data_IF_632887292016
#
_entry.id   IF_632887292016
#
_cell.length_a   1.000
_cell.length_b   1.000
_cell.length_c   1.000
_cell.angle_alpha   90.00
_cell.angle_beta   90.00
_cell.angle_gamma   90.00
#
_symmetry.space_group_name_H-M   'P 1'
#
loop_
_entity.id
_entity.type
_entity.pdbx_description
1 polymer ?
#
# COMPACT_ATOMS: atom_id res chain seq x y z
N UNK A 1 69.26 -0.30 30.92
CA UNK A 1 69.53 0.86 32.04
C UNK A 1 69.98 -0.32 33.16
N UNK A 2 68.83 -0.86 33.77
CA UNK A 2 68.53 -1.77 34.83
C UNK A 2 69.66 -2.62 35.15
N UNK A 3 69.93 -3.89 34.23
CA UNK A 3 70.57 -4.85 33.80
C UNK A 3 72.12 -4.30 34.25
N UNK A 4 72.36 -2.66 33.46
CA UNK A 4 74.26 -2.39 33.27
C UNK A 4 74.54 -2.01 35.13
N UNK A 5 73.34 -1.03 35.54
CA UNK A 5 73.20 -0.49 36.86
C UNK A 5 73.81 -1.62 37.81
N UNK A 6 73.16 -2.88 37.66
CA UNK A 6 72.95 -3.89 38.39
C UNK A 6 74.20 -4.87 38.91
N UNK A 7 75.14 -5.16 37.50
CA UNK A 7 75.77 -5.98 37.01
C UNK A 7 77.03 -5.19 36.91
N UNK A 8 77.13 -3.26 37.13
CA UNK A 8 78.44 -2.53 36.98
C UNK A 8 78.29 -1.85 38.29
N UNK A 9 77.13 -1.43 39.12
CA UNK A 9 76.99 -0.30 40.55
C UNK A 9 77.29 0.80 39.44
N UNK A 10 76.95 1.03 38.29
CA UNK A 10 76.97 2.22 38.08
C UNK A 10 75.21 2.98 38.71
N UNK A 11 75.66 4.15 39.00
CA UNK A 11 74.36 5.41 39.51
C UNK A 11 73.23 5.61 38.10
N UNK A 12 72.48 5.73 38.31
CA UNK A 12 70.85 5.46 37.15
C UNK A 12 71.24 6.83 36.57
N UNK A 13 70.97 8.14 37.40
CA UNK A 13 71.02 9.02 36.85
C UNK A 13 72.26 9.49 35.67
N UNK A 14 73.62 9.42 36.22
CA UNK A 14 74.83 8.99 35.73
C UNK A 14 74.94 8.94 34.50
N UNK A 15 74.20 7.63 34.60
CA UNK A 15 74.36 6.42 33.55
C UNK A 15 73.55 7.16 31.77
N UNK A 16 72.29 7.63 32.39
CA UNK A 16 71.64 8.17 31.77
C UNK A 16 71.75 9.24 30.81
N UNK A 17 72.74 9.87 32.29
CA UNK A 17 73.09 11.27 31.37
C UNK A 17 74.37 10.90 30.64
N UNK A 18 75.21 10.40 30.96
CA UNK A 18 76.10 9.70 30.01
C UNK A 18 75.94 9.48 28.58
N UNK A 19 74.75 8.17 28.43
CA UNK A 19 74.23 7.82 27.34
C UNK A 19 74.00 8.91 26.78
N UNK A 20 72.73 10.09 26.96
CA UNK A 20 72.52 10.96 26.27
C UNK A 20 73.57 11.68 25.96
N UNK A 21 74.53 12.53 26.54
CA UNK A 21 75.40 12.81 25.76
C UNK A 21 76.23 11.88 24.87
N UNK A 22 76.41 11.09 24.92
CA UNK A 22 77.01 9.97 23.76
C UNK A 22 75.95 9.90 22.48
N UNK A 23 74.51 10.01 22.75
CA UNK A 23 74.11 10.18 21.87
C UNK A 23 74.10 11.46 20.32
N UNK A 24 74.10 12.46 21.76
CA UNK A 24 74.65 14.11 21.06
C UNK A 24 75.57 14.14 20.59
N UNK A 25 76.49 13.48 20.74
CA UNK A 25 78.02 13.46 20.07
C UNK A 25 78.16 12.01 18.97
N UNK A 26 77.00 12.15 18.36
CA UNK A 26 76.90 10.81 17.57
C UNK A 26 77.81 9.77 18.02
N UNK A 27 78.59 9.63 18.81
CA UNK A 27 79.28 8.52 19.14
C UNK A 27 78.65 6.74 19.31
N UNK A 28 77.61 6.74 19.80
CA UNK A 28 76.26 6.06 19.99
C UNK A 28 75.13 6.75 19.31
N UNK A 29 74.80 5.52 18.31
CA UNK A 29 73.48 5.65 17.40
C UNK A 29 72.36 5.18 18.39
N UNK A 30 70.94 6.00 18.34
CA UNK A 30 70.18 5.24 19.18
C UNK A 30 68.96 6.13 19.48
N UNK A 31 68.06 6.36 20.40
CA UNK A 31 67.10 6.73 20.93
C UNK A 31 67.02 5.82 22.51
N UNK A 32 67.25 7.48 23.24
CA UNK A 32 66.93 6.73 24.94
C UNK A 32 65.60 7.64 25.15
N UNK A 33 64.75 6.80 25.57
CA UNK A 33 63.45 7.19 26.07
C UNK A 33 63.36 6.75 27.58
N UNK A 34 62.96 7.89 28.88
CA UNK A 34 62.87 7.26 29.87
C UNK A 34 64.32 6.72 30.32
N UNK A 35 64.29 5.49 31.06
CA UNK A 35 65.36 4.31 31.36
C UNK A 35 65.70 3.69 30.18
N UNK A 36 65.26 3.78 28.79
CA UNK A 36 65.69 2.51 28.13
C UNK A 36 65.94 3.42 26.81
N UNK A 37 67.37 2.92 26.03
CA UNK A 37 68.30 2.88 24.77
C UNK A 37 67.71 1.67 24.19
N UNK A 38 67.35 2.79 23.25
CA UNK A 38 67.21 1.14 21.93
C UNK A 38 68.55 1.43 20.97
N UNK A 39 68.89 1.05 20.49
CA UNK A 39 70.09 1.10 19.82
C UNK A 39 69.19 1.62 18.20
N UNK A 40 70.17 2.20 17.58
CA UNK A 40 69.94 2.13 16.07
C UNK A 40 69.37 1.56 15.29
N UNK A 41 70.69 0.07 15.34
CA UNK A 41 70.91 -0.99 14.71
C UNK A 41 69.47 -1.93 15.25
N UNK A 42 69.08 -1.77 15.94
CA UNK A 42 68.17 -2.84 16.38
C UNK A 42 66.75 -1.95 15.98
N UNK A 43 66.50 -0.27 15.79
CA UNK A 43 65.17 0.12 14.91
C UNK A 43 65.42 -0.18 13.33
N UNK A 44 66.54 -0.54 12.78
CA UNK A 44 66.82 -0.39 11.39
C UNK A 44 66.75 -1.94 11.34
N UNK A 45 67.18 -3.03 12.22
CA UNK A 45 66.36 -4.28 11.78
C UNK A 45 64.91 -4.69 12.26
N UNK A 46 64.47 -4.53 12.66
CA UNK A 46 63.15 -4.18 12.72
C UNK A 46 62.12 -3.52 11.43
N UNK A 47 62.62 -2.61 11.69
CA UNK A 47 61.90 -1.23 10.16
C UNK A 47 62.49 -2.44 8.77
N UNK A 48 63.40 -3.15 8.61
CA UNK A 48 63.84 -4.35 7.51
C UNK A 48 63.09 -5.11 7.77
N UNK A 49 62.68 -6.06 8.64
CA UNK A 49 62.00 -6.93 9.09
C UNK A 49 60.36 -7.24 8.62
N UNK A 50 59.98 -5.55 8.69
CA UNK A 50 58.96 -5.33 8.27
C UNK A 50 58.61 -5.11 6.55
N UNK A 51 59.33 -4.25 6.41
CA UNK A 51 60.08 -4.18 4.78
C UNK A 51 59.67 -5.31 3.96
N UNK A 52 60.95 -6.56 4.45
CA UNK A 52 60.56 -8.12 3.72
C UNK A 52 59.39 -8.39 4.35
N UNK A 53 59.12 -8.34 4.91
CA UNK A 53 57.44 -8.99 5.12
C UNK A 53 56.56 -8.29 4.36
N UNK A 54 56.49 -7.31 4.10
CA UNK A 54 55.72 -6.74 3.11
C UNK A 54 56.24 -7.09 1.50
N UNK A 55 57.32 -6.92 1.47
CA UNK A 55 57.64 -7.01 -0.09
C UNK A 55 57.45 -8.90 -0.35
N UNK A 56 57.63 -9.64 0.59
CA UNK A 56 57.11 -10.84 0.30
C UNK A 56 55.66 -11.12 0.81
N UNK A 57 54.70 -10.56 1.07
CA UNK A 57 53.29 -10.86 1.34
C UNK A 57 52.39 -10.10 0.79
N UNK A 58 52.66 -8.77 -0.12
CA UNK A 58 51.98 -7.75 -0.40
C UNK A 58 50.96 -7.41 0.41
N UNK A 59 50.98 -7.01 1.64
CA UNK A 59 50.60 -6.70 2.88
C UNK A 59 50.99 -6.50 4.18
N UNK A 60 50.10 -5.30 5.07
CA UNK A 60 51.21 -5.14 6.83
C UNK A 60 50.06 -5.01 6.94
N UNK A 61 50.33 -5.61 8.48
CA UNK A 61 49.42 -5.62 9.39
C UNK A 61 49.52 -4.31 10.55
N UNK A 62 48.65 -3.88 10.87
CA UNK A 62 48.67 -2.57 12.30
C UNK A 62 49.72 -2.69 13.40
N UNK A 63 49.68 -4.47 13.42
CA UNK A 63 50.23 -4.98 14.68
C UNK A 63 51.86 -5.42 13.99
N UNK A 64 52.17 -5.23 13.01
CA UNK A 64 53.15 -5.76 12.43
C UNK A 64 54.00 -4.29 12.06
N UNK A 65 53.15 -3.31 11.58
CA UNK A 65 53.93 -1.67 11.86
C UNK A 65 54.44 -1.24 12.82
N UNK A 66 53.33 -1.26 13.81
CA UNK A 66 53.92 -0.93 15.15
C UNK A 66 55.30 -1.03 16.05
N UNK A 67 55.73 -3.26 15.50
CA UNK A 67 56.96 -3.52 15.82
C UNK A 67 57.97 -2.46 15.29
N UNK A 68 57.85 -1.96 14.14
CA UNK A 68 58.78 -1.00 13.67
C UNK A 68 59.08 0.39 14.56
N UNK A 69 57.90 0.75 15.18
CA UNK A 69 57.63 1.81 15.82
C UNK A 69 56.84 2.88 14.59
N UNK A 70 56.34 2.61 13.90
CA UNK A 70 55.72 3.55 12.89
C UNK A 70 54.07 3.15 12.94
N UNK A 71 53.22 3.74 12.58
CA UNK A 71 51.65 3.54 11.76
C UNK A 71 51.80 3.12 10.48
N UNK A 72 50.71 2.56 9.78
CA UNK A 72 50.79 1.77 8.68
C UNK A 72 50.35 2.72 7.78
N UNK A 73 50.12 4.14 7.75
CA UNK A 73 50.30 5.24 7.18
C UNK A 73 51.37 6.18 6.76
N UNK A 74 52.07 5.86 8.21
CA UNK A 74 53.44 6.80 8.20
C UNK A 74 54.07 5.58 7.31
N UNK A 75 54.29 4.57 7.59
CA UNK A 75 55.15 3.35 6.79
C UNK A 75 54.86 3.47 5.24
N UNK A 76 53.45 3.80 4.70
CA UNK A 76 53.19 3.29 3.48
C UNK A 76 53.65 4.97 2.76
N UNK A 77 53.60 5.91 3.55
CA UNK A 77 53.50 7.57 2.69
C UNK A 77 55.28 7.52 2.30
N UNK A 78 55.74 6.96 3.84
CA UNK A 78 57.58 7.22 3.92
C UNK A 78 58.42 5.89 2.95
N UNK A 79 57.30 4.53 2.79
CA UNK A 79 57.54 3.62 1.42
C UNK A 79 57.13 4.01 -0.19
N UNK A 80 56.51 5.07 -0.13
CA UNK A 80 55.56 5.70 -1.24
C UNK A 80 55.03 4.59 -1.72
N UNK A 81 54.36 3.28 -0.94
CA UNK A 81 54.00 2.20 -1.26
C UNK A 81 52.91 2.72 -1.79
N UNK A 82 52.46 1.51 -3.45
CA UNK A 82 51.00 1.84 -4.06
C UNK A 82 50.16 0.77 -3.00
N UNK A 83 48.86 0.96 -2.71
CA UNK A 83 47.93 0.17 -2.15
C UNK A 83 46.79 1.17 -1.53
N UNK A 84 46.11 0.01 -0.85
CA UNK A 84 44.67 0.59 0.23
C UNK A 84 45.40 0.48 1.75
N UNK A 85 44.82 1.59 2.64
CA UNK A 85 45.57 2.17 4.14
C UNK A 85 43.70 1.10 4.46
N UNK A 86 43.79 0.02 5.00
CA UNK A 86 42.58 -0.05 5.71
C UNK A 86 42.08 -0.15 7.08
N UNK A 87 41.82 -0.56 7.75
CA UNK A 87 41.05 -0.53 9.46
C UNK A 87 42.27 -1.11 10.21
N UNK A 88 42.93 -2.33 9.65
CA UNK A 88 44.05 -2.87 10.59
C UNK A 88 45.27 -3.36 9.96
N UNK A 89 44.93 -3.20 8.22
CA UNK A 89 46.34 -3.34 7.51
C UNK A 89 46.45 -2.74 6.47
N UNK A 90 47.65 -2.62 5.77
CA UNK A 90 47.67 -2.20 4.32
C UNK A 90 48.02 -3.08 3.28
N UNK A 91 47.22 -3.11 1.92
CA UNK A 91 47.41 -3.48 0.90
C UNK A 91 48.04 -3.54 0.16
N UNK A 92 48.92 -4.19 -0.80
CA UNK A 92 49.51 -3.55 -2.22
C UNK A 92 48.17 -3.56 -2.78
N UNK A 93 48.70 -2.71 -4.24
CA UNK A 93 47.76 -2.51 -5.11
C UNK A 93 47.36 -4.09 -5.90
N UNK A 94 48.28 -4.67 -6.36
CA UNK A 94 48.06 -5.54 -7.11
C UNK A 94 47.63 -6.84 -6.35
N UNK A 95 47.51 -7.38 -5.25
CA UNK A 95 46.52 -7.67 -4.48
C UNK A 95 44.80 -7.88 -4.58
N UNK A 96 44.87 -6.19 -4.77
CA UNK A 96 43.62 -5.92 -4.79
C UNK A 96 42.78 -5.96 -6.26
N UNK A 97 43.54 -5.49 -7.01
CA UNK A 97 43.59 -5.57 -8.65
C UNK A 97 42.85 -7.44 -9.55
N UNK A 98 43.88 -8.41 -8.52
CA UNK A 98 43.25 -9.71 -8.39
C UNK A 98 41.75 -9.88 -7.87
N UNK A 99 40.87 -9.64 -6.71
CA UNK A 99 40.14 -8.96 -5.86
C UNK A 99 39.20 -8.67 -6.87
N UNK A 100 39.22 -7.25 -7.48
CA UNK A 100 38.81 -6.70 -8.28
C UNK A 100 38.24 -7.26 -9.42
N UNK A 101 38.98 -8.29 -10.29
CA UNK A 101 38.68 -8.90 -11.46
C UNK A 101 37.74 -9.88 -10.96
N UNK A 102 37.86 -10.60 -9.87
CA UNK A 102 36.66 -11.47 -9.25
C UNK A 102 35.30 -10.62 -8.91
N UNK A 103 35.14 -9.98 -8.42
CA UNK A 103 34.32 -8.70 -7.85
C UNK A 103 33.72 -8.48 -9.26
N UNK A 104 34.21 -7.32 -10.22
CA UNK A 104 33.79 -7.22 -11.38
C UNK A 104 33.09 -8.24 -12.26
N UNK A 105 33.27 -9.39 -12.45
CA UNK A 105 33.32 -10.78 -12.85
C UNK A 105 31.74 -11.30 -12.30
N UNK A 106 31.53 -10.85 -10.91
CA UNK A 106 30.54 -11.71 -10.24
C UNK A 106 29.19 -10.24 -10.44
N UNK A 107 29.63 -9.41 -10.20
CA UNK A 107 28.62 -8.05 -10.89
C UNK A 107 28.21 -7.94 -12.39
N UNK A 108 29.04 -8.53 -13.03
CA UNK A 108 29.03 -8.75 -14.34
C UNK A 108 27.19 -9.67 -14.95
N UNK A 109 28.10 -10.68 -13.99
CA UNK A 109 26.66 -11.94 -14.07
C UNK A 109 25.48 -11.60 -13.00
N UNK A 110 24.91 -9.98 -13.06
CA UNK A 110 24.17 -9.47 -12.20
C UNK A 110 24.17 -10.84 -10.67
N UNK A 111 25.35 -10.83 -9.90
CA UNK A 111 25.75 -12.21 -9.05
C UNK A 111 25.78 -11.15 -7.90
N UNK A 112 26.41 -11.47 -6.59
CA UNK A 112 26.88 -11.01 -5.30
C UNK A 112 28.31 -12.14 -5.45
N UNK A 113 29.25 -11.21 -4.32
CA UNK A 113 30.64 -11.85 -4.09
C UNK A 113 30.52 -11.04 -2.67
N UNK A 114 31.30 -12.26 -1.72
CA UNK A 114 31.51 -11.37 -0.48
C UNK A 114 33.36 -12.13 -0.82
N UNK A 115 33.67 -10.33 -0.71
CA UNK A 115 35.38 -10.18 -0.78
C UNK A 115 36.32 -10.57 0.29
N UNK A 116 35.85 -10.97 1.72
CA UNK A 116 36.50 -11.62 2.28
C UNK A 116 37.65 -12.88 2.28
N UNK A 117 36.97 -13.68 1.22
CA UNK A 117 37.36 -14.86 1.19
C UNK A 117 38.54 -14.77 -0.49
N UNK A 118 38.62 -13.47 -0.91
CA UNK A 118 39.35 -12.87 -1.84
C UNK A 118 40.33 -11.96 -1.28
N UNK A 119 40.69 -12.21 0.31
CA UNK A 119 41.84 -11.30 0.70
C UNK A 119 42.91 -12.35 1.36
N UNK A 120 44.01 -12.04 1.90
CA UNK A 120 44.77 -12.85 2.74
C UNK A 120 44.02 -12.68 4.50
N UNK A 121 43.79 -14.22 4.56
CA UNK A 121 43.43 -14.79 5.72
C UNK A 121 44.20 -13.73 7.05
N UNK A 122 45.24 -12.80 6.81
CA UNK A 122 45.29 -12.05 8.02
C UNK A 122 44.64 -10.57 8.30
N UNK A 123 43.53 -10.70 7.21
CA UNK A 123 42.60 -9.87 7.07
C UNK A 123 41.18 -9.88 7.31
N UNK A 124 40.69 -9.03 8.13
CA UNK A 124 39.33 -9.06 8.89
C UNK A 124 38.27 -9.08 7.75
N UNK A 125 36.99 -9.29 8.41
CA UNK A 125 35.81 -9.01 7.75
C UNK A 125 35.62 -7.39 7.80
N UNK A 126 36.22 -6.59 8.52
CA UNK A 126 36.20 -5.06 8.74
C UNK A 126 36.99 -4.39 7.51
N UNK A 127 38.55 -4.91 6.95
CA UNK A 127 39.10 -4.58 6.24
C UNK A 127 38.34 -4.57 4.86
N UNK A 128 38.10 -5.58 4.66
CA UNK A 128 36.91 -5.99 3.36
C UNK A 128 36.20 -5.12 2.81
N UNK A 129 35.13 -4.45 4.27
CA UNK A 129 34.18 -3.86 4.32
C UNK A 129 34.95 -2.56 4.10
N UNK A 130 36.00 -1.84 4.38
CA UNK A 130 36.73 -0.58 4.29
C UNK A 130 36.90 -0.78 2.85
N UNK A 131 37.61 -1.58 2.35
CA UNK A 131 38.10 -2.01 1.45
C UNK A 131 36.71 -1.78 -0.27
N UNK A 132 36.02 -2.50 0.18
CA UNK A 132 34.48 -2.11 -0.52
C UNK A 132 34.31 -0.64 -0.56
N UNK A 133 34.25 -0.24 0.50
CA UNK A 133 33.87 0.93 0.42
C UNK A 133 34.97 2.30 0.09
N UNK A 134 36.17 1.95 0.06
CA UNK A 134 37.36 2.72 -0.39
C UNK A 134 36.97 2.21 -2.56
N UNK A 135 37.08 1.34 -2.91
CA UNK A 135 36.86 1.01 -4.21
C UNK A 135 35.49 2.11 -5.04
N UNK A 136 34.37 1.71 -3.74
CA UNK A 136 33.24 2.20 -4.27
C UNK A 136 33.54 3.98 -4.39
N UNK A 137 33.77 4.55 -3.63
CA UNK A 137 34.50 6.11 -3.33
C UNK A 137 35.37 6.75 -4.36
N UNK A 138 36.42 5.65 -4.89
CA UNK A 138 37.14 5.40 -6.12
C UNK A 138 36.41 5.34 -7.58
N UNK A 139 35.16 5.34 -7.73
CA UNK A 139 34.69 4.71 -9.30
C UNK A 139 35.51 3.55 -9.50
N UNK A 140 35.78 2.64 -9.13
CA UNK A 140 36.55 1.02 -9.21
C UNK A 140 35.53 0.23 -9.35
N UNK A 141 34.63 0.00 -8.58
CA UNK A 141 33.45 -0.91 -9.00
C UNK A 141 32.54 -0.67 -10.17
N UNK A 142 32.46 -1.67 -10.76
CA UNK A 142 30.47 -1.43 -11.57
C UNK A 142 29.80 -0.53 -11.39
N UNK A 143 29.29 0.08 -12.07
CA UNK A 143 27.49 1.40 -11.64
C UNK A 143 26.79 0.29 -10.98
N UNK A 144 26.53 -0.82 -11.08
CA UNK A 144 25.66 -1.73 -10.52
C UNK A 144 26.15 -1.98 -9.68
N UNK A 145 27.06 -1.88 -8.94
CA UNK A 145 27.40 -2.50 -7.79
C UNK A 145 27.07 -2.11 -6.27
N UNK A 146 25.87 -2.51 -5.87
CA UNK A 146 25.93 -2.55 -4.42
C UNK A 146 26.78 -3.07 -3.18
N UNK A 147 27.19 -1.94 -2.16
CA UNK A 147 28.24 -2.94 -1.50
C UNK A 147 27.29 -2.68 -0.19
N UNK A 148 27.10 -3.95 0.63
CA UNK A 148 26.31 -4.66 1.61
C UNK A 148 27.62 -5.26 2.63
N UNK A 149 28.31 -4.37 3.43
CA UNK A 149 29.52 -4.71 4.73
C UNK A 149 30.66 -5.20 3.80
N UNK A 150 31.09 -6.50 3.83
CA UNK A 150 31.92 -7.52 3.00
C UNK A 150 31.12 -7.68 1.72
N UNK A 151 30.24 -7.47 1.03
CA UNK A 151 29.52 -8.04 0.25
C UNK A 151 29.15 -6.97 -0.55
N UNK A 152 29.88 -7.12 -1.92
CA UNK A 152 29.10 -6.53 -3.19
C UNK A 152 28.40 -7.56 -3.89
N UNK A 153 27.11 -6.48 -4.06
CA UNK A 153 25.89 -7.42 -4.72
C UNK A 153 25.39 -6.53 -6.13
N UNK A 154 25.34 -7.01 -7.08
CA UNK A 154 24.58 -5.84 -8.23
C UNK A 154 23.55 -5.67 -8.13
N UNK A 155 22.76 -4.06 -8.63
CA UNK A 155 22.04 -4.31 -8.71
C UNK A 155 20.68 -5.27 -9.28
N UNK A 156 20.92 -5.90 -10.49
CA UNK A 156 20.51 -7.18 -10.74
C UNK A 156 19.92 -8.29 -9.82
N UNK A 157 21.28 -8.36 -9.20
CA UNK A 157 20.91 -9.57 -8.39
C UNK A 157 19.80 -8.91 -7.12
N UNK A 158 19.94 -7.81 -6.56
CA UNK A 158 18.67 -7.29 -5.84
C UNK A 158 17.61 -7.61 -6.25
N UNK A 159 17.32 -6.77 -7.81
CA UNK A 159 16.04 -6.68 -7.98
C UNK A 159 15.49 -8.52 -8.83
N UNK A 160 16.57 -9.56 -8.87
CA UNK A 160 15.76 -10.36 -9.15
C UNK A 160 15.31 -11.47 -8.06
N UNK A 161 15.74 -10.89 -6.81
CA UNK A 161 15.07 -11.58 -5.18
C UNK A 161 13.84 -10.58 -5.86
N UNK A 162 13.19 -9.30 -5.98
CA UNK A 162 12.46 -8.57 -5.79
C UNK A 162 11.33 -8.99 -6.82
N UNK A 163 11.80 -9.92 -8.22
CA UNK A 163 11.03 -10.51 -9.16
C UNK A 163 10.71 -11.75 -8.45
N UNK A 164 11.13 -12.76 -8.04
CA UNK A 164 10.86 -13.94 -7.42
C UNK A 164 9.60 -13.66 -6.07
N UNK A 165 9.80 -12.59 -5.54
CA UNK A 165 8.78 -12.29 -4.73
C UNK A 165 7.14 -11.28 -5.70
N UNK A 166 7.55 -11.28 -7.03
CA UNK A 166 6.03 -10.83 -7.42
C UNK A 166 5.02 -11.10 -7.00
N UNK A 167 4.73 -12.38 -6.74
CA UNK A 167 2.83 -12.88 -6.41
C UNK A 167 2.89 -12.62 -4.86
N UNK A 168 3.38 -12.19 -4.21
CA UNK A 168 3.61 -11.66 -2.50
C UNK A 168 3.52 -9.79 -2.77
N UNK A 169 4.07 -9.69 -3.93
CA UNK A 169 3.78 -8.52 -4.58
C UNK A 169 2.91 -7.73 -5.04
N UNK A 170 2.06 -8.42 -5.62
CA UNK A 170 0.33 -8.74 -6.27
C UNK A 170 -0.63 -9.10 -4.72
N UNK A 171 -0.16 -9.87 -3.99
CA UNK A 171 -0.88 -10.08 -2.78
C UNK A 171 -1.51 -8.61 -1.78
N UNK A 172 0.21 -8.18 -1.58
CA UNK A 172 -0.20 -6.62 -0.71
C UNK A 172 -0.08 -6.32 -1.67
N UNK A 173 -0.56 -5.85 -3.17
CA UNK A 173 -1.02 -4.71 -3.36
C UNK A 173 -2.85 -4.52 -3.49
N UNK A 174 -3.29 -5.85 -3.87
CA UNK A 174 -4.36 -6.29 -3.58
C UNK A 174 -5.24 -6.15 -2.35
N UNK A 175 -4.48 -6.03 -0.91
CA UNK A 175 -4.69 -6.22 0.23
C UNK A 175 -4.65 -4.42 0.47
N UNK A 176 -3.78 -3.47 -0.10
CA UNK A 176 -3.96 -2.26 0.27
C UNK A 176 -5.07 -1.72 -0.78
N UNK A 177 -5.69 -2.23 -1.67
CA UNK A 177 -6.37 -1.94 -2.27
C UNK A 177 -8.17 -1.60 -1.82
N UNK A 178 -8.18 -3.16 -1.62
CA UNK A 178 -9.54 -3.22 -0.48
C UNK A 178 -9.45 -2.94 0.63
N UNK A 179 -8.30 -2.25 1.86
CA UNK A 179 -8.51 -1.74 2.60
C UNK A 179 -9.05 -0.17 2.77
N UNK A 180 -8.92 0.33 1.33
CA UNK A 180 -9.17 1.62 0.97
C UNK A 180 -10.93 1.87 0.46
N UNK A 181 -11.06 0.88 0.34
CA UNK A 181 -12.82 1.00 0.12
C UNK A 181 -13.42 0.87 1.33
N UNK A 182 -12.84 0.74 2.07
CA UNK A 182 -13.42 0.31 3.73
C UNK A 182 -13.23 1.88 4.78
N UNK A 183 -12.15 2.32 4.49
CA UNK A 183 -12.05 3.44 5.56
C UNK A 183 -12.57 4.61 5.35
N UNK A 184 -13.27 4.78 3.72
CA UNK A 184 -14.24 5.91 3.45
C UNK A 184 -15.27 5.50 4.81
N UNK A 185 -15.23 4.76 5.73
CA UNK A 185 -16.15 4.86 7.00
C UNK A 185 -15.97 5.37 8.07
N UNK A 186 -14.84 6.02 8.48
CA UNK A 186 -14.45 6.38 9.55
C UNK A 186 -13.93 7.73 9.66
N UNK A 187 -14.03 8.52 8.46
CA UNK A 187 -13.55 10.24 8.85
C UNK A 187 -14.83 11.18 8.69
N UNK A 188 -16.46 10.28 8.59
CA UNK A 188 -17.71 11.39 8.87
C UNK A 188 -18.54 11.47 9.80
N UNK A 189 -17.81 10.51 11.24
CA UNK A 189 -18.26 10.77 12.09
C UNK A 189 -17.55 11.24 13.68
N UNK A 190 -16.80 12.31 13.03
CA UNK A 190 -15.84 13.24 14.29
C UNK A 190 -16.10 14.21 13.99
N UNK A 191 -17.26 15.19 13.72
CA UNK A 191 -17.81 16.53 13.92
C UNK A 191 -19.46 16.91 14.46
N UNK A 192 -19.74 16.23 15.59
CA UNK A 192 -20.46 16.84 16.37
C UNK A 192 -20.53 15.98 17.84
N UNK A 193 -19.72 16.44 18.52
CA UNK A 193 -20.17 16.64 20.02
C UNK A 193 -18.91 17.26 20.95
N UNK A 194 -19.11 18.79 20.63
CA UNK A 194 -18.54 20.01 21.69
C UNK A 194 -19.38 20.55 22.01
N UNK A 195 -20.62 20.42 22.99
CA UNK A 195 -21.26 21.70 24.17
C UNK A 195 -21.88 20.25 25.16
N UNK A 196 -21.88 20.25 26.39
CA UNK A 196 -21.98 20.67 27.55
C UNK A 196 -21.28 19.84 28.66
N UNK A 197 -20.88 20.46 29.60
CA UNK A 197 -20.34 20.33 31.01
C UNK A 197 -20.99 19.43 31.74
N UNK A 198 -19.93 18.51 32.11
CA UNK A 198 -19.79 18.79 34.39
C UNK A 198 -19.91 17.55 34.63
N UNK A 199 -18.83 17.52 35.67
CA UNK A 199 -18.66 16.75 36.50
C UNK A 199 -17.92 15.26 36.67
N UNK A 200 -16.67 15.78 37.82
CA UNK A 200 -15.53 14.77 38.32
C UNK A 200 -16.06 13.74 38.58
N UNK A 201 -15.25 12.30 38.82
CA UNK A 201 -14.86 11.57 40.26
C UNK A 201 -14.42 10.28 40.41
N UNK A 202 -13.35 9.53 40.25
CA UNK A 202 -13.07 8.64 40.69
C UNK A 202 -13.55 7.57 40.76
N UNK A 203 -12.76 6.38 40.62
CA UNK A 203 -12.54 4.99 41.11
C UNK A 203 -11.79 3.82 40.01
N UNK A 204 -10.72 3.36 39.78
CA UNK A 204 -9.71 2.52 41.20
C UNK A 204 -9.96 0.94 41.15
N UNK A 205 -8.86 0.58 40.63
CA UNK A 205 -8.42 -0.68 41.11
C UNK A 205 -9.84 -1.85 40.36
N UNK A 206 -9.08 -3.49 39.97
CA UNK A 206 -8.00 -4.42 40.49
C UNK A 206 -8.32 -5.31 39.93
N UNK A 207 -7.19 -6.47 39.29
CA UNK A 207 -6.25 -7.25 40.24
C UNK A 207 -6.10 -8.56 39.14
N UNK A 208 -5.06 -8.93 38.60
CA UNK A 208 -3.53 -9.47 39.18
C UNK A 208 -4.14 -10.97 38.89
N UNK A 209 -3.64 -11.79 38.08
CA UNK A 209 -2.60 -13.24 38.60
C UNK A 209 -2.01 -14.22 37.00
N UNK A 210 -1.11 -13.59 36.75
CA UNK A 210 0.38 -14.82 37.31
C UNK A 210 0.35 -16.15 36.88
N UNK A 211 1.42 -16.61 36.01
CA UNK A 211 1.93 -17.73 35.74
C UNK A 211 2.20 -18.23 34.56
N UNK A 212 3.87 -18.00 34.45
CA UNK A 212 5.08 -18.83 34.24
C UNK A 212 4.82 -19.62 32.84
N UNK A 213 5.57 -19.39 31.83
CA UNK A 213 7.17 -19.95 31.74
C UNK A 213 6.57 -21.16 31.13
N UNK A 214 7.35 -21.41 29.66
CA UNK A 214 7.61 -22.35 28.94
C UNK A 214 8.66 -22.09 27.39
N UNK A 215 9.41 -21.94 27.72
CA UNK A 215 10.76 -21.30 27.14
C UNK A 215 10.51 -21.91 25.25
N UNK A 216 10.34 -20.89 24.60
CA UNK A 216 10.79 -21.22 22.83
C UNK A 216 11.19 -19.78 22.53
N UNK A 217 12.75 -19.61 22.02
CA UNK A 217 13.31 -18.51 21.64
C UNK A 217 12.93 -18.61 20.63
N UNK A 218 11.08 -17.91 19.75
CA UNK A 218 10.99 -17.14 18.92
C UNK A 218 11.92 -15.53 18.76
N UNK A 219 12.84 -15.70 18.38
CA UNK A 219 13.60 -14.66 17.66
C UNK A 219 13.07 -13.64 16.68
N UNK A 220 11.37 -13.41 17.04
CA UNK A 220 10.66 -12.52 16.24
C UNK A 220 10.97 -11.07 15.76
N UNK A 221 11.60 -11.21 14.35
CA UNK A 221 12.37 -10.41 13.75
C UNK A 221 11.06 -9.40 13.18
N UNK A 222 10.34 -9.29 14.34
CA UNK A 222 9.07 -8.02 13.85
C UNK A 222 9.44 -6.79 13.72
N UNK A 223 10.19 -6.63 12.53
CA UNK A 223 10.27 -5.13 11.50
C UNK A 223 9.38 -5.05 10.61
N UNK A 224 8.48 -4.31 10.81
CA UNK A 224 7.03 -3.86 10.22
C UNK A 224 7.67 -3.25 8.99
N UNK A 225 7.01 -4.69 8.09
CA UNK A 225 7.06 -4.73 6.46
C UNK A 225 6.49 -3.36 6.01
N UNK A 226 7.34 -2.36 5.22
CA UNK A 226 7.07 -1.28 4.60
C UNK A 226 6.44 -1.36 3.40
N UNK A 227 6.33 -2.52 2.55
CA UNK A 227 5.67 -2.90 1.36
C UNK A 227 4.69 -3.87 1.47
N UNK A 228 4.31 -3.96 2.94
CA UNK A 228 3.44 -5.31 3.26
C UNK A 228 3.82 -7.19 2.86
N UNK A 229 4.77 -7.10 2.52
CA UNK A 229 5.69 -8.31 2.02
C UNK A 229 6.77 -8.54 3.44
N UNK A 230 6.23 -9.86 3.55
CA UNK A 230 6.95 -9.98 5.32
C UNK A 230 8.47 -10.23 4.97
N UNK A 231 9.18 -9.68 6.07
CA UNK A 231 10.74 -9.90 6.01
C UNK A 231 11.07 -11.37 6.29
N UNK A 232 10.40 -12.46 6.31
CA UNK A 232 10.28 -13.72 6.62
C UNK A 232 10.21 -14.33 5.11
N UNK A 233 9.54 -13.83 4.02
CA UNK A 233 9.37 -14.45 2.76
C UNK A 233 10.81 -14.22 2.07
N UNK A 234 11.25 -12.94 2.35
CA UNK A 234 12.93 -12.69 1.65
C UNK A 234 13.63 -13.30 2.50
N UNK A 235 13.84 -13.28 3.92
CA UNK A 235 14.59 -14.41 4.87
C UNK A 235 14.83 -15.97 4.16
N UNK A 236 13.65 -16.81 3.86
CA UNK A 236 13.37 -18.23 3.49
C UNK A 236 13.68 -17.55 2.31
N UNK A 237 13.32 -17.01 1.28
CA UNK A 237 14.24 -16.80 0.00
C UNK A 237 15.78 -16.77 -0.26
N UNK A 238 15.96 -16.08 0.34
CA UNK A 238 17.54 -15.76 1.07
C UNK A 238 17.95 -17.32 1.14
N UNK A 239 17.20 -18.09 2.57
CA UNK A 239 18.26 -19.50 2.88
C UNK A 239 17.78 -20.42 2.24
N UNK A 240 16.97 -20.78 0.86
CA UNK A 240 17.03 -21.39 -0.01
C UNK A 240 17.52 -21.77 -1.21
N UNK A 241 17.49 -20.23 -2.18
CA UNK A 241 18.52 -19.92 -2.98
C UNK A 241 20.12 -19.09 -2.96
N UNK A 242 19.97 -18.53 -1.81
CA UNK A 242 21.50 -18.36 -1.65
C UNK A 242 22.31 -18.88 0.15
N UNK A 243 22.02 -20.07 0.31
CA UNK A 243 22.64 -20.46 1.25
C UNK A 243 24.07 -19.85 2.03
N UNK A 244 25.06 -20.03 0.97
CA UNK A 244 26.00 -19.34 1.47
C UNK A 244 26.11 -17.93 1.46
N UNK A 245 25.22 -16.95 1.62
CA UNK A 245 25.38 -15.63 1.88
C UNK A 245 25.19 -15.64 3.42
N UNK A 246 26.44 -14.53 3.74
CA UNK A 246 26.54 -14.60 5.15
C UNK A 246 25.12 -13.89 6.39
N UNK A 247 24.96 -14.65 7.10
CA UNK A 247 23.82 -13.91 8.15
C UNK A 247 23.43 -12.63 8.61
N UNK A 248 25.23 -12.32 8.85
CA UNK A 248 25.35 -10.85 8.88
C UNK A 248 24.87 -9.59 8.13
N UNK A 249 24.43 -10.03 7.06
CA UNK A 249 24.46 -9.57 5.82
C UNK A 249 22.94 -9.44 5.24
N UNK A 250 22.27 -10.33 5.60
CA UNK A 250 20.75 -10.54 5.02
C UNK A 250 20.04 -9.45 5.53
N UNK A 251 20.30 -8.99 6.56
CA UNK A 251 19.68 -7.79 7.35
C UNK A 251 19.69 -6.46 6.41
N UNK A 252 20.96 -6.27 5.72
CA UNK A 252 21.39 -4.65 5.17
C UNK A 252 20.23 -5.60 3.52
N UNK A 253 20.32 -6.45 3.25
CA UNK A 253 19.67 -6.74 1.78
C UNK A 253 18.72 -7.23 1.98
N UNK A 254 17.87 -7.27 2.82
CA UNK A 254 16.50 -7.59 3.24
C UNK A 254 16.19 -6.05 3.25
N UNK A 255 16.82 -5.07 3.73
CA UNK A 255 16.41 -3.56 3.87
C UNK A 255 16.42 -3.39 2.44
N UNK A 256 17.34 -3.55 1.26
CA UNK A 256 17.33 -2.87 0.05
C UNK A 256 16.21 -3.59 -1.06
N UNK A 257 16.38 -4.67 -0.81
CA UNK A 257 15.30 -5.18 -1.42
C UNK A 257 13.30 -4.76 -0.75
N UNK A 258 13.40 -4.45 -0.05
CA UNK A 258 12.28 -4.14 0.39
C UNK A 258 11.61 -2.73 -0.20
N UNK A 259 12.66 -2.54 -0.48
CA UNK A 259 12.37 -0.40 -0.93
C UNK A 259 12.06 -1.04 -2.42
N UNK A 260 12.71 -1.95 -3.21
CA UNK A 260 11.86 -2.06 -4.40
C UNK A 260 10.68 -2.74 -4.47
N UNK A 261 10.38 -3.62 -3.41
CA UNK A 261 9.20 -4.45 -3.22
C UNK A 261 8.08 -3.10 -2.80
N UNK A 262 8.51 -2.30 -1.96
CA UNK A 262 7.07 -1.44 -1.87
C UNK A 262 7.16 -0.24 -2.75
N UNK A 263 8.23 -0.32 -4.10
CA UNK A 263 7.63 0.30 -5.13
C UNK A 263 6.69 -0.63 -6.01
N UNK A 264 7.30 -1.67 -6.04
CA UNK A 264 6.46 -2.86 -7.43
C UNK A 264 5.09 -2.74 -6.90
N UNK A 265 4.90 -2.87 -5.28
CA UNK A 265 3.61 -2.79 -4.57
C UNK A 265 2.84 -1.60 -4.57
N UNK A 266 3.04 -0.42 -4.73
CA UNK A 266 2.60 0.85 -4.79
C UNK A 266 2.39 1.00 -6.48
N UNK A 267 3.12 0.44 -7.55
CA UNK A 267 2.80 0.45 -8.88
C UNK A 267 1.71 -0.18 -9.32
N UNK A 268 1.56 -1.56 -9.35
CA UNK A 268 0.46 -2.64 -9.20
C UNK A 268 -1.10 -2.23 -7.83
N UNK A 269 -0.64 -1.58 -7.23
CA UNK A 269 -1.98 -0.92 -6.71
C UNK A 269 -2.45 0.01 -7.37
N UNK A 270 -1.56 1.32 -7.76
CA UNK A 270 -1.88 2.16 -9.02
C UNK A 270 -2.91 1.51 -9.98
N UNK A 271 -1.94 0.83 -10.68
CA UNK A 271 -2.89 -0.20 -11.64
C UNK A 271 -4.43 -0.48 -11.79
N UNK A 272 -4.29 -1.66 -10.77
CA UNK A 272 -5.45 -2.00 -9.73
C UNK A 272 -6.50 -0.86 -9.74
N UNK A 273 -5.80 0.28 -8.64
CA UNK A 273 -7.02 1.70 -8.57
C UNK A 273 -7.66 2.22 -10.10
N UNK A 274 -6.91 2.14 -11.14
CA UNK A 274 -6.66 2.95 -12.63
C UNK A 274 -7.88 1.89 -12.83
N UNK A 275 -7.82 0.97 -12.86
CA UNK A 275 -8.40 -0.22 -13.83
C UNK A 275 -10.26 -0.49 -13.02
N UNK A 276 -10.28 0.23 -11.75
CA UNK A 276 -10.95 -0.06 -10.75
C UNK A 276 -11.99 0.91 -11.47
N UNK A 277 -11.45 2.67 -11.58
CA UNK A 277 -12.03 3.44 -11.32
C UNK A 277 -12.44 3.34 -12.54
N UNK A 278 -11.51 3.36 -13.80
CA UNK A 278 -12.33 3.30 -15.11
C UNK A 278 -13.66 2.20 -15.33
N UNK A 279 -13.56 1.16 -14.80
CA UNK A 279 -14.95 0.43 -14.69
C UNK A 279 -15.90 1.37 -14.24
N UNK A 280 -15.77 1.81 -12.61
CA UNK A 280 -16.89 2.30 -12.06
C UNK A 280 -17.65 3.50 -12.96
N UNK A 281 -16.50 4.40 -13.98
CA UNK A 281 -17.00 5.21 -14.75
C UNK A 281 -17.76 4.93 -15.53
N UNK A 282 -16.86 3.64 -16.59
CA UNK A 282 -17.86 2.96 -17.24
C UNK A 282 -19.27 2.55 -17.12
N UNK A 283 -19.22 1.61 -15.86
CA UNK A 283 -20.89 1.35 -15.02
C UNK A 283 -21.73 2.59 -14.99
N UNK A 284 -20.93 4.07 -14.32
CA UNK A 284 -21.70 5.11 -13.96
C UNK A 284 -22.17 5.62 -15.03
N UNK A 285 -21.43 5.97 -16.54
CA UNK A 285 -21.70 6.50 -17.71
C UNK A 285 -22.95 5.43 -18.32
N UNK A 286 -23.01 4.49 -18.02
CA UNK A 286 -24.26 3.47 -18.95
C UNK A 286 -24.84 3.75 -18.08
N UNK A 287 -25.11 3.89 -16.82
CA UNK A 287 -26.45 4.15 -15.73
C UNK A 287 -27.18 5.07 -16.18
N UNK A 288 -26.45 6.58 -16.14
CA UNK A 288 -26.72 7.61 -16.21
C UNK A 288 -27.41 7.35 -17.96
N UNK A 289 -26.90 7.12 -18.73
CA UNK A 289 -27.76 7.05 -20.05
C UNK A 289 -29.51 7.15 -19.86
N UNK A 290 -29.30 5.25 -19.01
CA UNK A 290 -30.16 4.25 -19.27
C UNK A 290 -31.13 5.20 -18.19
N UNK A 291 -30.69 5.51 -17.19
CA UNK A 291 -31.27 6.36 -16.49
C UNK A 291 -32.16 7.72 -16.73
N UNK A 292 -31.43 8.10 -17.37
CA UNK A 292 -31.86 9.83 -18.00
C UNK A 292 -33.02 9.31 -18.82
N UNK A 293 -32.53 8.28 -20.04
CA UNK A 293 -33.68 7.99 -21.09
C UNK A 293 -34.86 7.52 -20.60
N UNK A 294 -34.83 6.68 -19.65
CA UNK A 294 -36.07 6.23 -18.85
C UNK A 294 -37.26 6.87 -18.18
N UNK A 295 -36.44 8.34 -17.37
CA UNK A 295 -36.66 9.29 -16.58
C UNK A 295 -37.85 10.24 -17.81
N UNK A 296 -36.89 10.65 -18.58
CA UNK A 296 -37.71 11.33 -19.50
C UNK A 296 -39.01 10.62 -20.17
N UNK A 297 -38.67 9.45 -20.22
CA UNK A 297 -40.22 8.37 -20.85
C UNK A 297 -40.91 8.26 -19.72
N UNK A 298 -40.88 8.15 -18.34
CA UNK A 298 -41.64 8.44 -17.57
C UNK A 298 -42.19 9.78 -17.37
N UNK A 299 -41.77 10.63 -17.76
CA UNK A 299 -42.64 11.92 -17.41
C UNK A 299 -43.32 12.37 -18.40
N UNK A 300 -43.10 11.83 -19.72
CA UNK A 300 -44.04 12.08 -20.87
C UNK A 300 -44.77 11.13 -21.02
N UNK A 301 -44.91 9.85 -20.20
CA UNK A 301 -45.74 9.11 -20.13
C UNK A 301 -46.86 9.35 -19.60
N UNK A 302 -46.44 9.81 -17.69
CA UNK A 302 -47.31 10.74 -16.79
C UNK A 302 -47.95 11.52 -17.60
N UNK A 303 -47.55 12.59 -17.94
CA UNK A 303 -48.35 13.28 -18.66
C UNK A 303 -49.41 13.05 -19.57
N UNK A 304 -48.77 12.49 -20.71
CA UNK A 304 -50.01 11.76 -21.42
C UNK A 304 -51.17 10.78 -20.66
N UNK A 305 -50.89 10.19 -19.69
CA UNK A 305 -52.41 9.67 -18.81
C UNK A 305 -52.68 10.76 -18.10
N UNK A 306 -51.76 11.55 -17.98
CA UNK A 306 -52.73 12.51 -16.95
C UNK A 306 -53.65 13.49 -17.77
N UNK A 307 -53.30 13.90 -19.60
CA UNK A 307 -54.00 14.76 -20.35
C UNK A 307 -55.19 13.74 -20.73
N UNK A 308 -55.18 12.19 -21.06
CA UNK A 308 -56.30 11.28 -21.05
C UNK A 308 -57.19 10.85 -20.06
N UNK A 309 -57.20 11.55 -18.38
CA UNK A 309 -57.43 11.07 -17.17
C UNK A 309 -57.14 9.55 -17.01
N UNK A 310 -56.25 8.87 -17.75
CA UNK A 310 -56.10 7.49 -16.98
C UNK A 310 -54.79 7.02 -15.90
N UNK A 311 -55.28 7.94 -15.02
CA UNK A 311 -53.93 7.79 -13.80
C UNK A 311 -54.35 6.27 -13.56
N UNK A 312 -55.62 6.04 -12.91
CA UNK A 312 -55.73 4.53 -12.49
C UNK A 312 -56.20 3.60 -13.38
N UNK A 313 -55.23 3.63 -14.94
CA UNK A 313 -55.53 2.58 -15.59
C UNK A 313 -54.46 1.01 -15.70
N UNK A 314 -54.91 0.24 -15.93
CA UNK A 314 -53.59 -0.91 -16.13
C UNK A 314 -52.16 -0.23 -16.78
N UNK A 315 -52.89 0.69 -17.57
CA UNK A 315 -51.53 1.27 -18.33
C UNK A 315 -50.98 2.01 -17.64
N UNK A 316 -51.08 2.60 -16.91
CA UNK A 316 -50.42 3.38 -15.65
C UNK A 316 -49.48 2.37 -14.98
N UNK A 317 -49.61 1.49 -14.35
CA UNK A 317 -49.00 0.59 -13.56
C UNK A 317 -48.23 -0.33 -14.71
N UNK A 318 -48.72 -0.77 -15.81
CA UNK A 318 -47.58 -1.07 -16.82
C UNK A 318 -46.68 -0.17 -17.50
N UNK A 319 -46.73 1.19 -17.02
CA UNK A 319 -45.65 2.56 -17.79
C UNK A 319 -44.74 1.83 -16.57
N UNK A 320 -45.05 2.55 -15.42
CA UNK A 320 -43.98 2.20 -13.90
C UNK A 320 -43.21 0.84 -13.95
N UNK A 321 -43.63 -0.22 -14.46
CA UNK A 321 -42.94 -1.53 -14.54
C UNK A 321 -41.95 -1.26 -15.68
N UNK A 322 -42.60 -1.12 -16.54
CA UNK A 322 -41.64 -1.19 -18.03
C UNK A 322 -40.28 -0.06 -17.96
N UNK A 323 -40.33 1.43 -17.82
CA UNK A 323 -39.72 2.24 -17.17
C UNK A 323 -38.89 2.39 -16.04
N UNK A 324 -39.38 2.24 -14.64
CA UNK A 324 -39.18 2.32 -13.31
C UNK A 324 -38.33 1.22 -13.10
N UNK A 325 -38.30 -0.31 -13.49
CA UNK A 325 -37.90 -1.72 -12.88
C UNK A 325 -36.21 -1.84 -13.24
N UNK A 326 -35.70 -1.14 -14.24
CA UNK A 326 -34.53 -1.56 -14.75
C UNK A 326 -33.55 -0.06 -14.58
N UNK A 327 -33.73 0.78 -14.53
CA UNK A 327 -33.18 1.99 -13.56
C UNK A 327 -33.27 1.50 -12.02
N UNK A 328 -34.66 1.68 -11.48
CA UNK A 328 -34.24 1.19 -9.90
C UNK A 328 -33.33 -0.01 -9.61
N UNK A 329 -33.22 -1.17 -10.03
CA UNK A 329 -32.69 -1.82 -10.94
C UNK A 329 -30.84 -1.29 -10.48
N UNK A 330 -30.35 -0.91 -11.62
CA UNK A 330 -29.34 -0.20 -11.69
C UNK A 330 -28.88 0.85 -10.49
N UNK A 331 -29.74 1.53 -10.25
CA UNK A 331 -29.55 2.65 -9.03
C UNK A 331 -29.10 1.86 -7.59
N UNK A 332 -30.03 0.91 -7.73
CA UNK A 332 -28.72 -0.15 -6.05
C UNK A 332 -28.21 -0.68 -6.30
N UNK A 333 -27.39 -1.21 -7.62
CA UNK A 333 -26.33 -2.02 -8.02
C UNK A 333 -25.24 -0.96 -8.02
N UNK A 334 -25.09 0.34 -8.17
CA UNK A 334 -24.67 1.32 -7.82
C UNK A 334 -24.24 1.95 -6.88
N UNK A 335 -25.16 2.10 -6.06
CA UNK A 335 -25.24 1.88 -4.63
C UNK A 335 -24.44 1.08 -3.33
N UNK A 336 -24.96 0.16 -4.17
CA UNK A 336 -24.33 -1.34 -3.02
C UNK A 336 -22.70 -1.80 -3.48
N UNK A 337 -22.28 -1.49 -4.74
CA UNK A 337 -21.00 -1.01 -5.52
C UNK A 337 -19.97 0.21 -4.60
N UNK A 338 -20.98 1.43 -4.24
CA UNK A 338 -19.97 2.33 -3.80
C UNK A 338 -20.00 2.12 -2.41
N UNK A 339 -21.06 1.58 -1.82
CA UNK A 339 -21.13 1.28 -0.33
C UNK A 339 -20.40 -0.17 0.19
N UNK A 340 -19.96 -1.15 -0.67
CA UNK A 340 -19.46 -2.35 -0.27
C UNK A 340 -18.21 -2.55 -1.40
N UNK A 341 -17.86 -1.79 -2.16
CA UNK A 341 -16.91 -2.15 -3.26
C UNK A 341 -17.07 -3.16 -4.01
N UNK A 342 -18.35 -4.19 -4.19
CA UNK A 342 -18.63 -5.40 -4.95
C UNK A 342 -20.04 -4.85 -5.92
N UNK A 343 -19.75 -4.99 -7.06
CA UNK A 343 -20.61 -5.04 -8.09
C UNK A 343 -21.89 -6.60 -8.27
N UNK A 344 -22.92 -5.82 -7.09
CA UNK A 344 -24.05 -6.86 -7.61
C UNK A 344 -24.94 -6.83 -8.54
N UNK A 345 -25.24 -8.48 -9.55
CA UNK A 345 -26.25 -8.28 -10.01
C UNK A 345 -27.77 -8.16 -9.12
N UNK A 346 -28.30 -6.81 -9.85
CA UNK A 346 -29.67 -6.26 -8.52
C UNK A 346 -30.72 -6.41 -10.09
N UNK A 347 -31.88 -7.43 -9.86
CA UNK A 347 -33.01 -8.39 -10.31
C UNK A 347 -33.86 -8.07 -9.97
N UNK A 348 -35.36 -8.40 -10.58
CA UNK A 348 -36.00 -8.28 -9.62
C UNK A 348 -36.54 -9.08 -8.51
N UNK A 349 -35.89 -10.66 -8.77
CA UNK A 349 -36.02 -11.36 -7.14
C UNK A 349 -35.00 -11.14 -6.25
N UNK A 350 -33.58 -10.22 -6.70
CA UNK A 350 -32.69 -10.05 -5.76
C UNK A 350 -33.16 -8.88 -4.93
N UNK A 351 -33.68 -7.67 -5.90
CA UNK A 351 -33.60 -6.24 -5.26
C UNK A 351 -34.03 -6.52 -3.99
N UNK A 352 -35.06 -6.70 -3.31
CA UNK A 352 -35.04 -6.32 -1.89
C UNK A 352 -33.78 -7.00 -0.91
N UNK A 353 -33.28 -7.68 -1.37
CA UNK A 353 -32.20 -8.51 -0.31
C UNK A 353 -31.08 -7.82 -0.64
N UNK A 354 -30.82 -6.73 -1.93
CA UNK A 354 -30.19 -5.68 -2.05
C UNK A 354 -30.29 -4.62 -1.19
N UNK A 355 -31.27 -4.31 -1.62
CA UNK A 355 -32.07 -3.30 -0.69
C UNK A 355 -31.84 -3.38 0.79
N UNK A 356 -32.04 -4.17 1.38
CA UNK A 356 -31.56 -4.72 2.79
C UNK A 356 -30.27 -4.52 2.86
N UNK A 357 -29.47 -5.54 2.23
CA UNK A 357 -28.54 -5.09 2.56
C UNK A 357 -27.62 -3.52 2.59
N UNK A 358 -27.88 -2.84 1.40
CA UNK A 358 -27.34 -1.36 1.79
C UNK A 358 -27.75 -0.54 2.44
N UNK A 359 -29.14 -0.81 3.35
CA UNK A 359 -29.49 -0.63 4.56
C UNK A 359 -29.22 -0.31 5.57
N UNK A 360 -28.54 -1.76 5.64
CA UNK A 360 -27.39 -2.11 6.44
C UNK A 360 -26.02 -1.84 6.40
N UNK A 361 -25.71 -1.37 5.42
CA UNK A 361 -24.50 -0.71 5.24
C UNK A 361 -24.50 1.32 5.24
N UNK A 362 -25.29 1.60 5.00
CA UNK A 362 -25.67 3.35 4.92
C UNK A 362 -26.55 3.23 5.63
N UNK A 363 -27.47 2.76 6.10
CA UNK A 363 -28.96 3.22 7.21
C UNK A 363 -29.77 3.68 6.37
N UNK A 364 -31.04 3.27 7.18
CA UNK A 364 -32.57 3.13 5.86
C UNK A 364 -32.42 4.55 5.72
N UNK A 365 -31.59 6.22 5.58
CA UNK A 365 -32.17 7.56 5.52
C UNK A 365 -31.77 7.74 4.28
N UNK A 366 -30.55 6.84 4.44
CA UNK A 366 -29.82 7.53 2.91
C UNK A 366 -30.18 6.35 1.98
N UNK A 367 -31.54 5.41 1.70
CA UNK A 367 -31.64 4.69 0.83
C UNK A 367 -33.22 4.76 0.95
N UNK A 368 -34.04 5.44 1.36
CA UNK A 368 -35.32 6.00 1.08
C UNK A 368 -36.18 6.42 0.21
N UNK A 369 -35.31 7.08 -0.62
CA UNK A 369 -35.60 7.34 -1.73
C UNK A 369 -35.56 5.89 -3.11
N UNK A 370 -34.65 5.25 -3.40
CA UNK A 370 -34.43 4.32 -3.67
C UNK A 370 -35.54 2.99 -2.75
N UNK A 371 -36.31 2.88 -1.56
CA UNK A 371 -37.03 2.16 -1.17
C UNK A 371 -38.34 1.80 -1.53
N UNK A 372 -38.35 3.64 -1.31
CA UNK A 372 -39.83 4.40 -1.68
C UNK A 372 -40.33 3.87 -3.16
N UNK A 373 -39.26 4.27 -4.41
CA UNK A 373 -39.11 3.33 -5.62
C UNK A 373 -39.21 2.58 -5.96
N UNK A 374 -38.56 1.42 -5.31
CA UNK A 374 -38.51 0.02 -5.47
C UNK A 374 -40.40 0.00 -4.60
N UNK A 375 -40.98 0.34 -3.97
CA UNK A 375 -42.39 -0.43 -3.29
C UNK A 375 -43.91 -0.02 -4.24
N UNK A 376 -43.07 1.22 -5.21
CA UNK A 376 -44.14 1.81 -6.45
C UNK A 376 -44.11 0.90 -7.71
N UNK A 377 -42.86 -0.21 -7.55
CA UNK A 377 -43.00 -1.23 -8.17
C UNK A 377 -43.50 -2.75 -7.72
N UNK A 378 -43.94 -2.69 -6.90
CA UNK A 378 -44.79 -3.80 -5.53
C UNK A 378 -45.98 -3.37 -6.00
N UNK A 379 -46.41 -2.74 -5.74
CA UNK A 379 -48.44 -2.30 -5.58
C UNK A 379 -49.36 -3.29 -6.87
N UNK A 380 -49.08 -4.50 -6.70
CA UNK A 380 -49.99 -5.35 -7.46
C UNK A 380 -50.97 -5.94 -6.84
N UNK A 381 -51.12 -5.97 -5.53
CA UNK A 381 -52.20 -7.60 -4.89
C UNK A 381 -53.08 -7.19 -3.64
N UNK A 382 -53.02 -5.94 -2.93
CA UNK A 382 -53.46 -6.05 -1.91
C UNK A 382 -54.74 -5.31 -1.80
N UNK A 383 -55.24 -4.37 -3.36
CA UNK A 383 -56.60 -3.92 -3.59
C UNK A 383 -57.45 -4.95 -3.46
N UNK A 384 -57.00 -6.04 -4.45
CA UNK A 384 -57.59 -7.38 -4.66
C UNK A 384 -58.82 -8.13 -3.29
N UNK A 385 -57.45 -8.66 -2.59
CA UNK A 385 -57.85 -9.47 -0.93
C UNK A 385 -58.76 -8.56 -0.38
N UNK A 386 -57.95 -7.25 -0.31
CA UNK A 386 -59.30 -6.35 0.51
C UNK A 386 -60.86 -5.87 -0.12
N UNK A 387 -60.89 -6.46 -0.78
CA UNK A 387 -62.33 -6.17 -1.54
C UNK A 387 -63.05 -7.49 -1.08
N UNK A 388 -62.56 -8.82 -1.26
CA UNK A 388 -63.47 -10.36 -0.96
C UNK A 388 -63.43 -9.98 0.26
N UNK A 389 -63.05 -9.91 1.32
CA UNK A 389 -62.88 -10.33 2.51
C UNK A 389 -64.11 -8.78 3.43
N UNK A 390 -64.71 -7.70 2.44
CA UNK A 390 -65.47 -6.87 3.38
C UNK A 390 -67.18 -7.23 2.87
N UNK A 391 -67.19 -7.83 2.22
CA UNK A 391 -68.66 -8.41 1.68
C UNK A 391 -69.47 -9.64 2.64
N UNK A 392 -68.14 -9.82 3.38
CA UNK A 392 -68.94 -11.64 4.30
C UNK A 392 -68.83 -10.90 5.70
N UNK A 393 -68.37 -9.52 6.57
CA UNK A 393 -68.92 -9.62 7.58
C UNK A 393 -69.92 -8.31 8.49
N UNK A 394 -70.99 -8.07 7.72
CA UNK A 394 -71.84 -6.94 8.41
C UNK A 394 -72.94 -7.96 8.70
N UNK A 395 -72.96 -8.58 9.49
CA UNK A 395 -73.80 -9.18 10.46
C UNK A 395 -73.54 -10.47 11.89
N UNK A 396 -73.44 -9.03 12.82
CA UNK A 396 -73.58 -9.46 14.52
C UNK A 396 -73.20 -8.15 15.15
N UNK A 397 -73.66 -7.63 16.02
CA UNK A 397 -74.02 -7.77 17.64
C UNK A 397 -72.68 -6.80 18.06
N UNK A 398 -73.01 -5.61 18.37
CA UNK A 398 -72.69 -5.08 19.91
C UNK A 398 -71.86 -5.20 20.64
N UNK A 399 -71.57 -3.32 20.69
CA UNK A 399 -70.55 -3.04 22.27
C UNK A 399 -69.46 -3.50 22.90
N UNK A 400 -68.22 -2.80 22.70
CA UNK A 400 -67.82 -2.29 24.36
C UNK A 400 -66.76 -0.60 23.47
N UNK A 401 -66.90 0.29 24.55
CA UNK A 401 -66.03 1.50 24.78
C UNK A 401 -65.29 1.61 24.95
N UNK A 402 -63.98 1.71 24.63
CA UNK A 402 -62.36 2.25 25.16
C UNK A 402 -61.56 3.32 24.23
N UNK A 403 -61.59 4.72 23.75
CA UNK A 403 -61.12 5.65 24.44
C UNK A 403 -59.72 5.41 25.07
N UNK A 404 -58.52 5.47 23.85
CA UNK A 404 -58.48 6.21 22.95
C UNK A 404 -56.57 6.83 23.13
N UNK A 405 -55.99 7.05 22.31
CA UNK A 405 -54.92 7.57 21.91
C UNK A 405 -54.81 7.22 20.08
N UNK A 406 -55.42 8.60 19.14
CA UNK A 406 -54.55 8.83 18.00
C UNK A 406 -53.80 9.39 17.98
N UNK A 407 -52.29 8.38 17.19
CA UNK A 407 -51.20 8.95 16.72
C UNK A 407 -51.87 9.54 15.29
N UNK A 408 -51.30 10.42 15.11
CA UNK A 408 -51.64 10.98 14.07
C UNK A 408 -50.68 10.24 12.79
N UNK A 409 -50.99 9.38 11.83
CA UNK A 409 -50.51 8.47 10.68
C UNK A 409 -50.64 9.61 9.83
N UNK A 410 -49.97 10.86 9.58
CA UNK A 410 -49.75 11.46 8.24
C UNK A 410 -49.84 10.37 7.67
N UNK A 411 -51.02 10.73 6.43
CA UNK A 411 -50.76 9.93 5.05
C UNK A 411 -50.06 10.55 4.60
N UNK A 412 -48.89 9.66 3.72
CA UNK A 412 -48.13 10.33 2.92
C UNK A 412 -48.11 11.31 1.97
N UNK A 413 -48.51 11.89 1.67
CA UNK A 413 -48.85 12.88 0.65
C UNK A 413 -48.31 12.42 -0.83
N UNK A 414 -49.09 12.01 -1.78
CA UNK A 414 -49.57 11.38 -3.25
C UNK A 414 -47.95 11.63 -3.82
N UNK A 415 -46.59 11.41 -3.30
CA UNK A 415 -45.47 11.58 -3.66
C UNK A 415 -45.34 11.03 -5.59
N UNK A 416 -45.31 12.36 -6.24
CA UNK A 416 -45.29 12.55 -7.85
C UNK A 416 -43.94 11.41 -8.00
N UNK A 417 -44.34 10.18 -8.76
CA UNK A 417 -43.57 9.23 -9.09
C UNK A 417 -42.06 9.61 -10.03
N UNK A 418 -42.32 10.39 -10.53
CA UNK A 418 -41.00 11.40 -11.16
C UNK A 418 -40.28 12.26 -9.98
N UNK A 419 -40.67 12.63 -8.83
CA UNK A 419 -39.93 13.40 -7.81
C UNK A 419 -39.57 12.35 -7.47
N UNK A 420 -39.91 11.10 -6.86
CA UNK A 420 -39.17 10.26 -6.43
C UNK A 420 -38.24 9.38 -6.91
N UNK A 421 -38.19 9.12 -8.71
CA UNK A 421 -37.52 8.78 -9.47
C UNK A 421 -36.42 9.61 -9.29
N UNK A 422 -36.42 10.68 -9.66
CA UNK A 422 -35.51 11.69 -9.48
C UNK A 422 -34.61 12.23 -8.28
N UNK A 423 -35.06 11.91 -7.21
CA UNK A 423 -34.31 11.91 -6.12
C UNK A 423 -33.61 10.74 -5.65
N UNK A 424 -33.98 9.11 -6.17
CA UNK A 424 -33.67 8.21 -6.09
C UNK A 424 -32.51 8.21 -6.91
N UNK A 425 -32.33 9.27 -8.19
CA UNK A 425 -31.43 9.21 -9.23
C UNK A 425 -30.03 9.89 -8.57
N UNK A 426 -30.51 11.01 -8.14
CA UNK A 426 -29.53 12.29 -7.57
C UNK A 426 -29.06 11.32 -6.09
N UNK A 427 -29.97 10.72 -5.48
CA UNK A 427 -29.10 10.01 -4.33
C UNK A 427 -27.63 9.22 -4.85
N UNK A 428 -28.62 8.67 -5.73
CA UNK A 428 -27.03 7.44 -6.71
C UNK A 428 -26.44 8.49 -7.65
N UNK A 429 -25.87 9.54 -7.40
CA UNK A 429 -25.03 10.42 -8.22
C UNK A 429 -24.85 10.66 -9.60
N UNK A 430 -26.43 10.21 -10.10
CA UNK A 430 -27.26 10.15 -11.59
C UNK A 430 -28.09 11.48 -11.52
N UNK A 431 -27.62 12.55 -12.27
CA UNK A 431 -27.90 13.98 -12.21
C UNK A 431 -29.24 13.68 -13.74
N UNK A 432 -30.58 13.13 -13.32
CA UNK A 432 -31.63 13.50 -14.67
C UNK A 432 -31.74 14.52 -14.59
N UNK A 433 -32.20 15.23 -16.14
CA UNK A 433 -32.12 16.52 -16.76
C UNK A 433 -33.67 16.91 -16.80
N UNK A 434 -33.78 17.98 -16.27
CA UNK A 434 -35.19 18.55 -16.65
C UNK A 434 -35.66 17.97 -18.09
N UNK A 435 -36.65 17.64 -18.76
CA UNK A 435 -37.41 17.47 -20.21
C UNK A 435 -37.37 18.30 -20.60
N UNK A 436 -36.67 18.93 -22.43
CA UNK A 436 -36.77 19.91 -22.52
C UNK A 436 -37.64 20.01 -23.67
N UNK A 437 -38.30 21.09 -23.10
CA UNK A 437 -39.96 21.56 -23.67
C UNK A 437 -39.53 21.59 -25.52
N UNK A 438 -39.00 21.78 -25.74
CA UNK A 438 -38.58 22.09 -27.24
C UNK A 438 -38.91 20.47 -27.62
N UNK A 439 -38.78 19.23 -27.10
CA UNK A 439 -38.93 17.97 -27.31
C UNK A 439 -40.04 17.53 -26.84
N UNK A 440 -40.78 18.35 -26.05
CA UNK A 440 -42.12 17.73 -25.58
C UNK A 440 -42.89 18.41 -26.73
N UNK A 441 -42.67 19.74 -26.80
CA UNK A 441 -43.66 20.47 -27.98
C UNK A 441 -43.95 19.63 -29.29
N UNK A 442 -42.73 18.91 -30.13
CA UNK A 442 -42.23 18.43 -30.76
C UNK A 442 -43.70 16.99 -30.91
N UNK A 443 -42.91 16.04 -29.96
CA UNK A 443 -43.83 15.15 -29.56
C UNK A 443 -45.56 15.26 -29.44
N UNK A 444 -45.65 16.21 -28.80
CA UNK A 444 -47.44 16.69 -28.82
C UNK A 444 -47.23 16.85 -29.79
N UNK A 445 -46.69 17.95 -30.48
CA UNK A 445 -47.40 18.07 -32.30
C UNK A 445 -47.35 16.67 -33.20
N UNK A 446 -46.61 16.00 -32.98
CA UNK A 446 -46.56 14.39 -33.75
C UNK A 446 -47.47 13.73 -33.67
N UNK A 447 -47.89 13.61 -32.26
CA UNK A 447 -49.14 13.08 -31.76
C UNK A 447 -50.45 13.43 -32.67
N UNK A 448 -50.50 14.61 -32.36
CA UNK A 448 -51.43 15.44 -32.82
C UNK A 448 -51.70 15.30 -34.69
N UNK A 449 -51.21 15.46 -35.07
CA UNK A 449 -50.34 15.04 -36.45
C UNK A 449 -51.63 14.02 -36.63
N UNK A 450 -50.60 12.54 -36.21
CA UNK A 450 -51.13 10.63 -35.85
C UNK A 450 -52.96 10.78 -35.74
N UNK A 451 -52.99 11.74 -34.87
CA UNK A 451 -54.44 11.78 -34.26
C UNK A 451 -55.15 12.45 -35.46
N UNK A 452 -54.79 13.11 -36.12
CA UNK A 452 -55.69 13.99 -37.09
C UNK A 452 -55.88 13.46 -38.40
N UNK A 453 -54.76 11.82 -39.00
CA UNK A 453 -54.66 11.47 -39.74
C UNK A 453 -55.74 9.91 -39.50
N UNK A 454 -56.01 9.31 -38.04
CA UNK A 454 -56.84 8.46 -37.75
C UNK A 454 -58.01 9.43 -37.61
N UNK A 455 -58.41 10.15 -37.11
CA UNK A 455 -59.82 10.77 -37.71
C UNK A 455 -60.56 11.12 -38.92
N UNK A 456 -58.87 11.58 -40.11
CA UNK A 456 -59.59 12.13 -41.29
C UNK A 456 -60.13 10.34 -41.90
N UNK A 457 -59.33 9.53 -41.37
CA UNK A 457 -59.97 8.12 -42.08
C UNK A 457 -60.73 7.33 -41.53
N UNK A 458 -60.83 7.82 -40.29
CA UNK A 458 -62.25 7.09 -39.89
C UNK A 458 -63.61 7.97 -40.20
N UNK A 459 -63.68 9.03 -40.47
CA UNK A 459 -64.37 9.76 -40.94
C UNK A 459 -64.91 9.68 -42.90
N UNK A 460 -63.32 9.28 -43.24
CA UNK A 460 -63.48 8.37 -44.71
C UNK A 460 -64.10 7.20 -44.72
N UNK A 461 -63.90 6.45 -43.82
CA UNK A 461 -65.08 5.28 -43.81
C UNK A 461 -66.48 5.69 -43.44
N UNK A 462 -66.56 6.06 -42.33
CA UNK A 462 -67.99 6.46 -41.95
C UNK A 462 -68.71 6.79 -43.39
N UNK A 463 -68.07 7.96 -43.82
CA UNK A 463 -68.63 8.85 -45.03
C UNK A 463 -69.43 7.36 -46.21
N UNK A 464 -68.35 6.39 -45.71
CA UNK A 464 -68.44 5.12 -47.11
C UNK A 464 -69.48 4.73 -46.75
N UNK A 465 -69.96 4.63 -45.34
CA UNK A 465 -71.07 2.99 -44.90
C UNK A 465 -72.55 3.91 -44.55
N UNK A 466 -72.22 5.39 -44.88
CA UNK A 466 -73.51 6.38 -44.92
C UNK A 466 -73.95 6.25 -46.66
N UNK A 467 -73.44 6.19 -47.16
CA UNK A 467 -73.84 6.07 -48.87
C UNK A 467 -74.25 4.90 -49.50
N UNK A 468 -74.45 3.63 -48.66
CA UNK A 468 -74.44 2.79 -49.07
C UNK A 468 -76.24 2.02 -48.56
N UNK A 469 -76.92 3.09 -48.11
CA UNK A 469 -77.92 2.78 -47.74
C UNK A 469 -79.11 2.90 -48.77
#
# INVERSE_FOLDING_TARGET
MAAATNMHGFDADLLANAVQKLIKEEVVLGKFHGSTFTPKAYTDAEANKVDGFFEANGYLTATAAKSSGLGLKDWAAQRKASGYNLVGAFVASHLVDSAMASISDALAGDGWIDAQPLLPHALTAADASELLLQLSSQKKLPSNAVVLDRVAASSGFIESIAKALEAEVQKAAEATTKKKSSAKKAVEEEDEDLHAKKGGKRTKGAKKKRGDDDDAVETSRAGNAESGVSNDAIANYLADQHPDLPLDIQDDLCAKVQVLLAAMVAEVAEKLRSTLQTKQNHHFGQADKVVQERYERLVLGLRALEAAKLQESPLYQHLLKEVVSEPCHMLIALRLEEATGNSPEVTASSRKQSLEKLIAVEGAAKVESLSRLAAVLVHKKEAKDAKEHKEAKEKSGKSKKSQGHAADEEEPAVTDVSELYHAAADDSHIFCRKVDKKKEKAAAQEQRAALKVQLKELVNSTAFLSSGV
#
